data_IF_098734396311
#
_entry.id   IF_098734396311
#
_cell.length_a   1.000
_cell.length_b   1.000
_cell.length_c   1.000
_cell.angle_alpha   90.00
_cell.angle_beta   90.00
_cell.angle_gamma   90.00
#
_symmetry.space_group_name_H-M   'P 1'
#
loop_
_entity.id
_entity.type
_entity.pdbx_description
1 polymer ?
#
# COMPACT_ATOMS: atom_id res chain seq x y z
N UNK A 1 -19.15 -0.64 -7.50
CA UNK A 1 -19.09 -1.22 -8.87
C UNK A 1 -18.26 0.25 -9.51
N UNK A 2 -17.69 -0.55 -10.33
CA UNK A 2 -16.55 1.31 -11.02
C UNK A 2 -17.29 1.93 -11.97
N UNK A 3 -17.51 3.18 -11.64
CA UNK A 3 -18.33 3.98 -12.36
C UNK A 3 -17.49 4.45 -13.33
N UNK A 4 -16.02 4.73 -13.49
CA UNK A 4 -15.30 4.43 -15.11
C UNK A 4 -14.16 3.95 -15.19
N UNK A 5 -14.33 2.54 -15.69
CA UNK A 5 -13.44 1.69 -16.27
C UNK A 5 -12.22 2.09 -17.12
N UNK A 6 -11.34 1.87 -17.20
CA UNK A 6 -9.83 2.77 -17.64
C UNK A 6 -8.77 2.04 -17.75
N UNK A 7 -7.85 2.39 -18.61
CA UNK A 7 -6.38 1.32 -18.46
C UNK A 7 -6.39 0.20 -17.94
N UNK A 8 -7.51 -1.03 -19.26
CA UNK A 8 -7.60 -2.09 -19.40
C UNK A 8 -7.76 -2.88 -17.83
N UNK A 9 -6.81 -3.49 -18.31
CA UNK A 9 -6.74 -4.36 -17.20
C UNK A 9 -6.36 -3.91 -15.24
N UNK A 10 -5.86 -2.58 -15.62
CA UNK A 10 -5.38 -1.79 -14.61
C UNK A 10 -6.81 -1.09 -13.87
N UNK A 11 -7.75 -1.04 -14.58
CA UNK A 11 -9.04 -0.71 -13.93
C UNK A 11 -10.22 -0.84 -14.43
N UNK A 12 -10.85 -2.44 -13.79
CA UNK A 12 -12.11 -2.80 -14.70
C UNK A 12 -13.26 -3.15 -13.74
N UNK A 13 -14.09 -3.43 -14.34
CA UNK A 13 -15.56 -3.90 -13.45
C UNK A 13 -15.38 -4.97 -13.11
N UNK A 14 -14.81 -6.29 -13.40
CA UNK A 14 -14.43 -7.46 -13.31
C UNK A 14 -13.12 -7.79 -13.55
N UNK A 15 -12.60 -8.09 -12.02
CA UNK A 15 -10.82 -8.54 -12.13
C UNK A 15 -10.74 -9.73 -11.53
N UNK A 16 -9.82 -10.50 -11.28
CA UNK A 16 -8.98 -11.47 -10.62
C UNK A 16 -8.22 -10.96 -9.46
N UNK A 17 -8.58 -11.35 -7.59
CA UNK A 17 -8.16 -10.50 -6.56
C UNK A 17 -7.66 -12.12 -6.22
N UNK A 18 -6.44 -11.95 -5.21
CA UNK A 18 -5.87 -12.75 -4.61
C UNK A 18 -6.33 -11.99 -3.21
N UNK A 19 -7.05 -12.65 -2.29
CA UNK A 19 -8.22 -12.03 -1.35
C UNK A 19 -7.28 -12.87 -0.47
N UNK A 20 -6.99 -12.27 1.24
CA UNK A 20 -5.98 -13.30 2.32
C UNK A 20 -7.04 -12.71 3.68
N UNK A 21 -7.62 -13.56 4.38
CA UNK A 21 -8.15 -13.77 5.62
C UNK A 21 -7.40 -14.71 6.34
N UNK A 22 -6.99 -13.59 7.77
CA UNK A 22 -5.79 -14.61 8.80
C UNK A 22 -6.80 -14.43 9.81
N UNK A 23 -7.14 -15.41 11.09
CA UNK A 23 -6.99 -15.58 12.19
C UNK A 23 -6.17 -15.54 13.32
N UNK A 24 -6.43 -15.14 14.41
CA UNK A 24 -5.40 -14.76 15.62
C UNK A 24 -6.12 -14.73 16.42
N UNK A 25 -5.37 -15.45 17.63
CA UNK A 25 -6.04 -15.33 18.81
C UNK A 25 -5.39 -14.36 20.26
N UNK A 26 -4.40 -13.51 19.57
CA UNK A 26 -4.32 -12.60 20.37
C UNK A 26 -3.60 -11.23 19.12
N UNK A 27 -3.33 -10.23 19.68
CA UNK A 27 -2.82 -9.22 19.09
C UNK A 27 -0.82 -9.64 18.28
N UNK A 28 -0.42 -9.73 19.17
CA UNK A 28 0.93 -10.46 18.85
C UNK A 28 1.16 -11.61 17.87
N UNK A 29 0.20 -12.60 17.79
CA UNK A 29 -0.14 -13.49 16.40
C UNK A 29 -0.65 -12.76 15.06
N UNK A 30 -1.47 -11.80 15.72
CA UNK A 30 -1.57 -10.51 14.48
C UNK A 30 -0.88 -10.17 13.29
N UNK A 31 0.19 -9.52 14.26
CA UNK A 31 1.08 -8.76 13.85
C UNK A 31 2.21 -9.66 13.48
N UNK A 32 2.43 -10.60 13.91
CA UNK A 32 3.71 -12.00 13.24
C UNK A 32 2.71 -12.56 11.77
N UNK A 33 1.46 -12.67 11.89
CA UNK A 33 0.48 -12.93 10.45
C UNK A 33 0.70 -11.79 9.26
N UNK A 34 0.58 -10.73 10.00
CA UNK A 34 0.71 -9.14 8.87
C UNK A 34 2.48 -9.39 8.29
N UNK A 35 2.90 -9.42 9.20
CA UNK A 35 4.51 -9.18 8.74
C UNK A 35 4.90 -10.60 7.96
N UNK A 36 4.29 -11.85 8.35
CA UNK A 36 4.63 -12.97 7.34
C UNK A 36 3.75 -12.55 5.91
N UNK A 37 2.66 -12.11 5.34
CA UNK A 37 2.04 -11.55 4.61
C UNK A 37 2.59 -10.36 3.72
N UNK A 38 3.30 -9.88 4.35
CA UNK A 38 4.30 -8.60 3.94
C UNK A 38 5.29 -8.87 3.35
N UNK A 39 5.90 -10.35 4.02
CA UNK A 39 7.10 -10.43 3.24
C UNK A 39 6.77 -11.60 1.98
N UNK A 40 5.73 -12.47 2.21
CA UNK A 40 5.15 -13.37 1.05
C UNK A 40 5.07 -11.97 -0.46
N UNK A 41 4.67 -11.25 0.05
CA UNK A 41 3.86 -10.19 -1.41
C UNK A 41 5.04 -9.83 -1.86
N UNK A 42 6.07 -9.10 -1.18
CA UNK A 42 7.20 -9.25 -1.35
C UNK A 42 8.02 -10.40 -2.47
N UNK A 43 8.22 -11.33 -1.90
CA UNK A 43 8.84 -12.49 -2.75
C UNK A 43 7.58 -12.59 -3.83
N UNK A 44 6.54 -12.84 -4.03
CA UNK A 44 5.61 -13.05 -5.40
C UNK A 44 5.96 -11.68 -6.12
N UNK A 45 5.66 -10.28 -5.57
CA UNK A 45 6.27 -9.44 -6.82
C UNK A 45 7.74 -9.46 -7.29
N UNK A 46 8.83 -10.11 -6.19
CA UNK A 46 10.17 -9.98 -6.66
C UNK A 46 10.49 -11.13 -7.73
N UNK A 47 9.62 -12.09 -7.69
CA UNK A 47 9.12 -13.55 -8.57
C UNK A 47 8.54 -13.30 -9.73
N UNK A 48 7.24 -12.49 -9.74
CA UNK A 48 7.35 -11.60 -10.99
C UNK A 48 7.93 -10.59 -11.68
N UNK A 49 8.77 -10.29 -11.53
CA UNK A 49 9.77 -9.64 -12.03
C UNK A 49 8.98 -7.98 -11.64
N UNK A 50 7.89 -7.24 -11.26
CA UNK A 50 7.69 -6.48 -10.58
C UNK A 50 7.90 -5.69 -9.41
N UNK A 51 8.78 -4.31 -9.78
CA UNK A 51 9.31 -3.42 -8.33
C UNK A 51 8.16 -3.01 -7.80
N UNK A 52 8.25 -3.12 -6.07
CA UNK A 52 6.96 -2.22 -6.21
C UNK A 52 7.46 -1.51 -4.65
N UNK A 53 7.30 -0.87 -3.99
CA UNK A 53 7.72 -0.01 -2.78
C UNK A 53 6.28 0.06 -1.99
N UNK A 54 6.96 -0.47 -0.81
CA UNK A 54 5.68 -0.76 0.29
C UNK A 54 6.00 0.89 1.10
N UNK A 55 4.32 1.06 1.32
CA UNK A 55 3.77 2.88 1.50
C UNK A 55 2.87 2.25 2.77
N UNK A 56 2.89 3.73 3.86
CA UNK A 56 2.04 3.45 4.64
C UNK A 56 0.78 4.24 3.91
N UNK A 57 -0.18 3.08 4.24
CA UNK A 57 -1.92 3.51 3.86
C UNK A 57 -2.96 3.73 4.91
N UNK A 58 -4.09 4.05 4.00
CA UNK A 58 -5.49 4.37 4.58
C UNK A 58 -5.71 2.61 5.10
N UNK A 59 -6.36 2.23 6.39
CA UNK A 59 -7.16 1.42 6.21
C UNK A 59 -8.76 1.25 5.95
N UNK A 60 -9.28 2.56 5.49
CA UNK A 60 -10.10 3.13 5.19
C UNK A 60 -11.62 2.13 5.76
N UNK A 61 -11.99 1.79 4.72
CA UNK A 61 -13.59 0.99 5.78
C UNK A 61 -13.53 -0.23 6.12
N UNK A 62 -12.13 -1.10 5.76
CA UNK A 62 -11.69 -2.16 6.00
C UNK A 62 -11.52 -2.29 7.88
N UNK A 63 -11.46 -0.69 8.74
CA UNK A 63 -10.96 -1.01 9.54
C UNK A 63 -9.62 -1.22 10.31
N UNK A 64 -8.71 -0.72 11.12
CA UNK A 64 -7.72 -0.95 11.65
C UNK A 64 -6.61 -0.24 11.88
N UNK A 65 -5.35 -0.17 12.24
CA UNK A 65 -4.06 0.86 12.72
C UNK A 65 -3.30 0.59 11.80
N UNK A 66 -2.92 -0.47 11.25
CA UNK A 66 -1.44 -1.12 10.39
C UNK A 66 -2.02 -1.29 8.83
N UNK A 67 -2.25 -0.39 8.07
CA UNK A 67 -2.27 -0.62 6.21
C UNK A 67 -0.79 -0.61 5.91
N UNK A 68 -0.92 -0.89 4.70
CA UNK A 68 0.70 -1.21 3.76
C UNK A 68 -0.43 -1.33 2.38
N UNK A 69 0.65 -0.26 1.75
CA UNK A 69 0.12 -0.59 0.02
C UNK A 69 1.25 -1.20 -0.69
N UNK A 70 1.53 -1.83 -1.67
CA UNK A 70 2.56 -2.38 -2.67
C UNK A 70 2.10 -1.45 -3.78
N UNK A 71 2.47 -0.16 -4.14
CA UNK A 71 2.62 0.39 -5.32
C UNK A 71 3.83 0.07 -6.07
N UNK A 72 3.37 -0.30 -7.46
CA UNK A 72 4.10 -0.30 -8.48
C UNK A 72 4.49 0.96 -9.02
N UNK A 73 5.57 1.93 -9.14
CA UNK A 73 5.76 2.90 -9.49
C UNK A 73 6.11 3.11 -11.01
N UNK A 74 4.80 3.66 -11.40
CA UNK A 74 4.70 3.86 -13.03
C UNK A 74 4.28 5.56 -13.16
N UNK A 75 4.40 6.15 -14.19
CA UNK A 75 4.37 7.54 -14.31
C UNK A 75 2.55 7.51 -15.07
N UNK A 76 1.75 6.32 -15.15
CA UNK A 76 0.70 6.34 -15.44
C UNK A 76 0.09 5.93 -14.42
N UNK A 77 0.66 5.20 -12.92
CA UNK A 77 0.02 5.32 -11.87
C UNK A 77 -0.90 6.46 -11.37
N UNK A 78 -2.34 5.82 -10.77
CA UNK A 78 -3.31 6.70 -10.11
C UNK A 78 -3.00 7.34 -8.79
N UNK A 79 -1.87 6.78 -7.93
CA UNK A 79 -1.80 7.13 -6.82
C UNK A 79 -0.09 7.90 -6.52
N UNK A 80 0.08 8.66 -5.45
CA UNK A 80 1.08 9.42 -5.38
C UNK A 80 2.29 8.89 -3.70
N UNK A 81 2.88 8.69 -4.38
CA UNK A 81 3.85 8.15 -3.34
C UNK A 81 4.90 9.30 -2.35
N UNK A 82 4.38 10.11 -1.66
CA UNK A 82 5.01 10.85 -0.35
C UNK A 82 6.10 10.15 0.17
N UNK A 83 7.55 10.34 -0.02
CA UNK A 83 8.59 10.01 0.07
C UNK A 83 9.56 11.02 0.97
N UNK A 84 10.86 11.16 1.90
CA UNK A 84 11.29 11.53 2.61
C UNK A 84 12.58 11.61 1.65
N UNK A 85 13.18 12.81 1.49
CA UNK A 85 14.77 12.80 0.95
C UNK A 85 15.95 11.15 1.35
N UNK A 86 15.94 10.67 2.25
CA UNK A 86 16.75 9.17 2.39
C UNK A 86 16.14 8.47 2.14
N UNK A 87 14.78 8.48 1.64
CA UNK A 87 13.72 7.54 1.35
C UNK A 87 13.79 6.26 2.12
N UNK A 88 13.78 6.49 3.66
CA UNK A 88 13.36 5.60 4.59
C UNK A 88 11.70 5.72 5.10
N UNK A 89 11.33 6.73 5.01
CA UNK A 89 9.60 7.28 4.48
C UNK A 89 9.11 7.29 3.47
N UNK A 90 7.90 6.20 3.25
CA UNK A 90 6.97 6.45 2.45
C UNK A 90 5.76 5.76 2.62
N UNK A 91 4.99 7.06 2.13
CA UNK A 91 3.19 7.02 2.56
C UNK A 91 2.70 6.96 1.39
N UNK A 92 1.36 6.61 0.85
CA UNK A 92 -0.06 6.89 0.14
C UNK A 92 0.19 8.69 0.62
N UNK A 93 0.11 9.78 -0.42
CA UNK A 93 -0.11 10.87 -0.14
C UNK A 93 -1.29 10.96 0.48
N UNK A 94 -2.45 10.32 0.53
CA UNK A 94 -3.53 10.46 1.95
C UNK A 94 -3.43 10.25 3.57
N UNK A 95 -2.25 9.33 3.56
CA UNK A 95 -1.58 9.23 4.64
C UNK A 95 -0.29 9.84 4.83
N UNK A 96 0.32 10.80 4.28
CA UNK A 96 1.54 11.36 4.15
C UNK A 96 1.51 12.51 5.56
N UNK A 97 2.35 12.49 6.61
CA UNK A 97 2.27 13.44 7.38
C UNK A 97 3.84 14.36 7.07
N UNK A 98 3.63 15.75 7.20
CA UNK A 98 4.63 16.41 7.30
C UNK A 98 4.78 17.45 8.53
N UNK A 99 6.05 17.52 8.78
CA UNK A 99 6.09 18.81 9.75
C UNK A 99 6.34 20.05 8.90
N UNK A 100 5.46 21.05 9.10
CA UNK A 100 5.53 22.51 9.24
C UNK A 100 6.71 23.19 9.63
N UNK A 101 7.61 23.61 8.94
CA UNK A 101 9.08 24.47 8.82
C UNK A 101 9.09 25.53 8.86
N UNK A 102 8.07 26.12 8.51
CA UNK A 102 7.90 27.67 7.84
C UNK A 102 8.19 28.46 9.04
N UNK A 103 9.46 29.65 8.60
CA UNK A 103 9.68 30.90 9.35
C UNK A 103 8.76 31.75 8.93
N UNK A 104 8.53 32.50 9.18
CA UNK A 104 8.48 34.08 8.61
C UNK A 104 9.14 34.91 8.71
N UNK A 105 10.07 35.54 7.65
CA UNK A 105 11.30 36.43 8.20
C UNK A 105 10.40 37.66 8.26
#
# INVERSE_FOLDING_TARGET
DENRPRFGLLRGREFVMLDGYSFAASQEQLDKQFDNEKAAYLKIFKRTGVEVRPVIADSGTMGGKNSIEFQAPAAVGEDTIATNASGTYAANLEMAVSVDTFKQE
#
